data_IF_797608330645
#
_entry.id   IF_797608330645
#
_cell.length_a   1.000
_cell.length_b   1.000
_cell.length_c   1.000
_cell.angle_alpha   90.00
_cell.angle_beta   90.00
_cell.angle_gamma   90.00
#
_symmetry.space_group_name_H-M   'P 1'
#
loop_
_entity.id
_entity.type
_entity.pdbx_description
1 polymer ?
#
# COMPACT_ATOMS: atom_id res chain seq x y z
N UNK A 1 9.25 -48.41 -43.87
CA UNK A 1 7.79 -49.80 -44.37
C UNK A 1 6.64 -49.33 -43.82
N UNK A 2 5.82 -49.04 -44.85
CA UNK A 2 4.33 -48.98 -44.53
C UNK A 2 3.73 -47.62 -44.04
N UNK A 3 3.39 -46.34 -44.27
CA UNK A 3 2.28 -45.87 -45.27
C UNK A 3 0.75 -46.29 -44.45
N UNK A 4 0.53 -44.89 -43.58
CA UNK A 4 -0.77 -43.73 -44.58
C UNK A 4 -2.20 -44.16 -44.76
N UNK A 5 -3.04 -43.38 -43.76
CA UNK A 5 -4.20 -43.33 -44.80
C UNK A 5 -5.29 -41.73 -43.96
N UNK A 6 -5.56 -40.98 -43.87
CA UNK A 6 -6.02 -40.39 -44.81
C UNK A 6 -6.86 -38.60 -44.31
N UNK A 7 -6.48 -37.44 -44.01
CA UNK A 7 -6.95 -36.65 -45.07
C UNK A 7 -8.60 -36.54 -44.82
N UNK A 8 -8.70 -34.93 -44.44
CA UNK A 8 -9.50 -34.19 -45.50
C UNK A 8 -9.67 -32.49 -44.88
N UNK A 9 -8.99 -31.88 -46.53
CA UNK A 9 -8.16 -30.75 -46.54
C UNK A 9 -9.72 -30.01 -47.06
N UNK A 10 -10.13 -28.72 -46.40
CA UNK A 10 -10.76 -27.50 -47.49
C UNK A 10 -10.12 -26.08 -46.88
N UNK A 11 -9.68 -25.87 -48.32
CA UNK A 11 -8.90 -24.54 -48.81
C UNK A 11 -9.81 -23.88 -50.24
N UNK A 12 -9.95 -22.60 -50.07
CA UNK A 12 -10.85 -21.48 -50.30
C UNK A 12 -11.41 -21.01 -51.25
N UNK A 13 -12.56 -19.91 -51.51
CA UNK A 13 -12.99 -19.47 -52.66
C UNK A 13 -12.61 -17.76 -52.08
N UNK A 14 -12.58 -17.16 -53.19
CA UNK A 14 -12.19 -15.71 -53.74
C UNK A 14 -12.91 -15.31 -54.82
N UNK A 15 -13.85 -14.46 -54.40
CA UNK A 15 -14.26 -13.51 -55.34
C UNK A 15 -15.49 -12.71 -54.93
N UNK A 16 -15.11 -10.98 -55.13
CA UNK A 16 -14.85 -10.12 -56.38
C UNK A 16 -14.98 -9.02 -55.81
N UNK A 17 -13.87 -8.25 -55.92
CA UNK A 17 -14.10 -6.73 -56.00
C UNK A 17 -15.60 -5.91 -56.91
N UNK A 18 -15.87 -5.35 -56.55
CA UNK A 18 -16.31 -4.30 -57.53
C UNK A 18 -16.53 -2.48 -56.58
N UNK A 19 -16.35 -1.58 -57.16
CA UNK A 19 -16.27 -0.20 -56.89
C UNK A 19 -17.49 -0.04 -56.62
N UNK A 20 -17.66 1.29 -55.97
CA UNK A 20 -18.39 2.20 -55.48
C UNK A 20 -17.94 3.59 -54.76
N UNK A 21 -17.16 4.34 -55.09
CA UNK A 21 -17.56 5.80 -54.62
C UNK A 21 -18.27 6.29 -53.67
N UNK A 22 -17.51 7.08 -52.49
CA UNK A 22 -17.78 8.57 -52.31
C UNK A 22 -18.62 8.71 -51.95
N UNK A 23 -18.75 8.96 -50.55
CA UNK A 23 -19.36 10.38 -49.93
C UNK A 23 -19.18 10.24 -48.14
N UNK A 24 -18.42 11.51 -48.09
CA UNK A 24 -17.87 11.91 -47.51
C UNK A 24 -18.96 12.77 -46.81
N UNK A 25 -19.33 12.23 -45.72
CA UNK A 25 -20.25 13.28 -44.27
C UNK A 25 -19.29 13.27 -43.37
N UNK A 26 -19.24 14.40 -42.75
CA UNK A 26 -18.56 14.87 -41.78
C UNK A 26 -19.52 14.39 -40.29
N UNK A 27 -18.73 13.75 -39.54
CA UNK A 27 -19.78 13.04 -38.45
C UNK A 27 -18.49 13.78 -37.56
N UNK A 28 -18.77 14.67 -36.96
CA UNK A 28 -18.47 15.25 -35.30
C UNK A 28 -17.90 14.33 -34.50
N UNK A 29 -16.59 14.02 -34.21
CA UNK A 29 -16.70 13.43 -33.22
C UNK A 29 -17.19 13.79 -31.93
N UNK A 30 -17.86 12.80 -31.33
CA UNK A 30 -18.41 13.11 -29.95
C UNK A 30 -17.14 13.86 -28.86
N UNK A 31 -17.63 14.73 -28.35
CA UNK A 31 -16.81 15.38 -27.39
C UNK A 31 -15.97 14.56 -26.35
N UNK A 32 -14.70 14.62 -25.99
CA UNK A 32 -13.98 14.34 -25.05
C UNK A 32 -15.15 14.22 -23.91
N UNK A 33 -15.36 12.95 -22.74
CA UNK A 33 -16.00 13.26 -21.74
C UNK A 33 -15.37 14.20 -20.27
N UNK A 34 -15.80 15.15 -20.89
CA UNK A 34 -15.81 15.96 -19.21
C UNK A 34 -15.64 15.22 -18.33
N UNK A 35 -15.03 14.75 -17.59
CA UNK A 35 -15.37 14.34 -16.37
C UNK A 35 -16.30 15.30 -15.48
N UNK A 36 -17.20 15.12 -15.52
CA UNK A 36 -18.72 15.78 -14.43
C UNK A 36 -18.04 15.27 -12.77
N UNK A 37 -17.28 16.64 -12.35
CA UNK A 37 -17.63 16.35 -10.67
C UNK A 37 -18.50 16.16 -10.62
N UNK A 38 -18.84 14.96 -10.34
CA UNK A 38 -20.48 14.12 -9.98
C UNK A 38 -20.36 13.79 -8.36
N UNK A 39 -20.63 14.77 -7.86
CA UNK A 39 -21.28 14.69 -6.35
C UNK A 39 -20.31 13.35 -5.60
N UNK A 40 -19.70 14.14 -5.18
CA UNK A 40 -18.79 13.70 -3.72
C UNK A 40 -20.05 14.18 -3.03
N UNK A 41 -21.02 13.17 -2.20
CA UNK A 41 -22.11 13.62 -1.53
C UNK A 41 -21.78 14.11 -0.37
N UNK A 42 -22.27 14.81 0.63
CA UNK A 42 -22.00 15.66 1.98
C UNK A 42 -21.65 14.17 2.55
N UNK A 43 -20.60 13.98 2.54
CA UNK A 43 -20.00 12.60 3.50
C UNK A 43 -19.56 13.42 4.78
N UNK A 44 -20.78 12.94 5.65
CA UNK A 44 -20.87 13.26 7.46
C UNK A 44 -19.10 12.82 8.01
N UNK A 45 -17.98 13.23 7.86
CA UNK A 45 -16.59 12.74 7.94
C UNK A 45 -16.79 13.03 9.78
N UNK A 46 -16.24 11.78 10.16
CA UNK A 46 -15.81 11.90 12.20
C UNK A 46 -15.07 13.74 12.17
N UNK A 47 -14.50 13.91 10.95
CA UNK A 47 -13.55 15.30 11.47
C UNK A 47 -12.75 14.81 12.45
N UNK A 48 -12.01 16.13 13.25
CA UNK A 48 -11.40 15.47 15.01
C UNK A 48 -12.03 15.25 15.79
N UNK A 49 -13.59 15.11 15.96
CA UNK A 49 -14.15 13.96 16.89
C UNK A 49 -13.92 13.82 17.96
N UNK A 50 -13.56 13.04 18.58
CA UNK A 50 -12.68 12.54 20.18
C UNK A 50 -11.16 13.66 20.29
N UNK A 51 -10.70 13.50 19.10
CA UNK A 51 -9.62 15.09 19.27
C UNK A 51 -9.78 16.34 19.00
N UNK A 52 -11.07 16.83 19.39
CA UNK A 52 -11.51 18.20 18.77
C UNK A 52 -10.42 18.89 19.68
N UNK A 53 -10.46 18.59 20.87
CA UNK A 53 -9.86 19.87 21.42
C UNK A 53 -8.01 19.75 21.19
N UNK A 54 -7.67 18.73 20.78
CA UNK A 54 -6.45 18.89 19.65
C UNK A 54 -5.65 20.01 19.26
N UNK A 55 -4.80 20.47 19.25
CA UNK A 55 -4.36 21.80 18.87
C UNK A 55 -3.54 21.41 17.53
N UNK A 56 -3.94 21.99 16.62
CA UNK A 56 -3.57 22.29 15.10
C UNK A 56 -1.67 21.47 14.84
N UNK A 57 -0.95 22.01 15.87
CA UNK A 57 0.50 22.03 16.11
C UNK A 57 0.51 20.13 16.19
N UNK A 58 -0.35 19.80 17.48
CA UNK A 58 -0.47 18.42 17.66
C UNK A 58 -0.53 17.53 16.35
N UNK A 59 -1.86 17.98 15.68
CA UNK A 59 -2.54 17.52 14.66
C UNK A 59 -1.33 17.09 13.68
N UNK A 60 -0.76 17.79 13.89
CA UNK A 60 0.23 18.46 12.66
C UNK A 60 1.79 17.12 12.55
N UNK A 61 2.02 16.53 13.69
CA UNK A 61 3.05 15.66 14.38
C UNK A 61 2.42 14.67 14.22
N UNK A 62 3.80 13.62 13.29
CA UNK A 62 3.23 12.55 12.91
C UNK A 62 3.93 11.50 14.48
N UNK A 63 4.70 12.22 15.04
CA UNK A 63 4.84 11.16 16.33
C UNK A 63 3.73 11.59 17.55
N UNK A 64 3.03 12.70 17.13
CA UNK A 64 1.68 12.61 18.34
C UNK A 64 0.63 11.93 17.73
N UNK A 65 0.76 11.45 16.02
CA UNK A 65 -0.25 10.71 15.83
C UNK A 65 -0.25 9.00 15.61
N UNK A 66 1.34 8.67 16.02
CA UNK A 66 1.78 7.21 16.43
C UNK A 66 1.44 6.76 17.52
N UNK A 67 1.62 8.21 18.52
CA UNK A 67 1.64 7.63 20.06
C UNK A 67 0.34 7.20 20.31
N UNK A 68 -0.75 8.27 19.75
CA UNK A 68 -2.28 8.56 19.92
C UNK A 68 -3.50 7.33 18.98
N UNK A 69 -2.34 6.41 18.51
CA UNK A 69 -2.92 5.42 17.64
C UNK A 69 -4.12 4.76 18.52
N UNK A 70 -5.11 4.35 17.84
CA UNK A 70 -6.74 3.57 18.42
C UNK A 70 -5.82 2.03 18.32
N UNK A 71 -5.85 1.16 19.67
CA UNK A 71 -6.01 0.01 19.70
C UNK A 71 -6.21 -0.91 20.48
N UNK A 72 -7.61 -0.97 20.28
CA UNK A 72 -8.54 -1.61 21.12
C UNK A 72 -9.77 -1.42 20.96
N UNK A 73 -10.58 -1.92 20.84
CA UNK A 73 -12.46 -2.31 20.48
C UNK A 73 -13.17 -1.45 21.63
N UNK A 74 -12.73 -0.95 22.12
CA UNK A 74 -13.22 -0.40 23.38
C UNK A 74 -13.26 1.37 23.06
N UNK A 75 -12.08 1.91 22.62
CA UNK A 75 -11.86 2.77 21.71
C UNK A 75 -12.41 3.01 20.18
N UNK A 76 -12.00 1.90 19.66
CA UNK A 76 -12.79 1.76 18.10
C UNK A 76 -14.59 2.55 18.56
N UNK A 77 -15.02 1.64 19.52
CA UNK A 77 -16.23 1.64 19.48
C UNK A 77 -16.56 3.66 20.06
N UNK A 78 -15.67 4.13 20.98
CA UNK A 78 -16.01 5.41 20.99
C UNK A 78 -15.87 6.32 20.17
N UNK A 79 -15.39 5.76 19.34
CA UNK A 79 -14.43 6.81 17.97
C UNK A 79 -15.91 6.78 17.22
N UNK A 80 -16.43 6.03 17.13
CA UNK A 80 -17.98 5.64 15.77
C UNK A 80 -18.95 5.72 16.74
N UNK A 81 -19.14 6.51 17.97
CA UNK A 81 -20.42 6.34 19.53
C UNK A 81 -20.90 5.39 19.27
N UNK A 82 -20.74 4.36 19.16
CA UNK A 82 -21.87 2.87 19.63
C UNK A 82 -21.02 2.00 20.79
N UNK A 83 -21.60 1.43 21.21
CA UNK A 83 -21.22 0.46 22.78
C UNK A 83 -20.24 -0.48 22.34
N UNK A 84 -19.81 -0.92 22.94
CA UNK A 84 -18.39 -1.65 22.67
C UNK A 84 -19.14 -3.35 22.43
N UNK A 85 -20.16 -3.40 23.36
CA UNK A 85 -20.97 -4.76 23.00
C UNK A 85 -20.99 -5.13 21.09
N UNK A 86 -21.49 -3.83 20.86
CA UNK A 86 -21.52 -4.16 18.99
C UNK A 86 -20.41 -5.08 18.18
N UNK A 87 -19.20 -4.74 18.91
CA UNK A 87 -17.91 -4.72 18.58
C UNK A 87 -17.42 -6.42 19.47
N UNK A 88 -18.07 -7.04 20.04
CA UNK A 88 -18.08 -8.22 20.54
C UNK A 88 -17.25 -9.50 19.97
N UNK A 89 -17.66 -9.29 18.91
CA UNK A 89 -17.33 -10.77 17.98
C UNK A 89 -16.11 -10.46 17.34
N UNK A 90 -15.38 -9.33 17.33
CA UNK A 90 -14.37 -8.98 16.89
C UNK A 90 -13.16 -9.53 18.04
N UNK A 91 -13.70 -9.85 18.95
CA UNK A 91 -12.57 -9.96 19.98
C UNK A 91 -11.48 -10.82 19.88
N UNK A 92 -11.98 -12.27 19.13
CA UNK A 92 -11.07 -13.43 18.91
C UNK A 92 -10.04 -12.88 17.72
N UNK A 93 -10.29 -11.61 16.48
CA UNK A 93 -9.59 -11.20 15.60
C UNK A 93 -8.63 -9.97 16.26
N UNK A 94 -9.10 -9.68 16.90
CA UNK A 94 -7.85 -8.47 18.01
C UNK A 94 -6.68 -9.53 18.75
N UNK A 95 -7.01 -10.59 18.80
CA UNK A 95 -5.82 -11.37 19.23
C UNK A 95 -5.11 -12.29 18.68
N UNK A 96 -5.78 -12.07 18.06
CA UNK A 96 -4.78 -12.72 16.59
C UNK A 96 -4.31 -11.74 15.64
N UNK A 97 -5.14 -10.76 15.52
CA UNK A 97 -4.41 -9.49 14.38
C UNK A 97 -4.85 -8.17 15.62
N UNK A 98 -3.91 -7.17 15.83
CA UNK A 98 -3.77 -6.25 16.62
C UNK A 98 -4.61 -5.13 15.96
N UNK A 99 -4.94 -4.29 16.45
CA UNK A 99 -5.38 -2.93 16.13
C UNK A 99 -4.21 -1.70 16.11
N UNK A 100 -4.15 -1.20 15.16
CA UNK A 100 -3.78 0.05 15.15
C UNK A 100 -3.86 1.17 14.13
N UNK A 101 -4.89 2.03 14.66
CA UNK A 101 -5.03 3.05 13.45
C UNK A 101 -5.05 4.53 13.73
N UNK A 102 -4.55 5.15 13.43
CA UNK A 102 -4.22 6.53 13.38
C UNK A 102 -5.53 7.94 13.63
N UNK A 103 -5.41 9.07 14.55
CA UNK A 103 -6.32 9.73 14.82
C UNK A 103 -6.49 9.74 13.48
N UNK A 104 -5.38 10.57 12.51
CA UNK A 104 -5.52 11.03 11.16
C UNK A 104 -6.70 10.41 10.35
N UNK A 105 -6.11 9.09 10.61
CA UNK A 105 -6.97 8.09 9.09
C UNK A 105 -8.25 7.68 9.57
N UNK A 106 -8.55 7.83 11.09
CA UNK A 106 -10.28 7.42 11.63
C UNK A 106 -10.36 8.85 11.34
N UNK A 107 -10.41 9.92 11.07
CA UNK A 107 -10.97 10.99 10.74
C UNK A 107 -11.59 11.17 9.50
N UNK A 108 -11.20 10.40 8.94
CA UNK A 108 -11.51 10.32 7.22
C UNK A 108 -12.92 9.71 7.40
N UNK A 109 -12.95 8.93 7.93
CA UNK A 109 -14.51 8.07 8.00
C UNK A 109 -15.78 8.98 8.51
N UNK A 110 -16.59 7.96 7.64
CA UNK A 110 -18.45 8.60 8.14
C UNK A 110 -18.64 7.66 9.01
N UNK A 111 -18.75 8.30 10.57
CA UNK A 111 -19.32 7.13 11.63
C UNK A 111 -21.16 6.97 11.74
N UNK A 112 -21.66 7.25 10.90
CA UNK A 112 -23.07 6.90 11.01
C UNK A 112 -22.79 5.78 9.55
N UNK A 113 -22.08 5.88 8.68
CA UNK A 113 -22.14 4.99 7.41
C UNK A 113 -21.36 3.34 7.82
N UNK A 114 -22.45 2.25 8.69
CA UNK A 114 -21.40 0.97 8.91
C UNK A 114 -20.84 0.59 7.44
N UNK A 115 -21.27 0.68 6.77
CA UNK A 115 -20.51 0.00 5.57
C UNK A 115 -19.50 1.02 4.50
N UNK A 116 -18.76 2.03 5.68
CA UNK A 116 -17.78 2.66 5.32
C UNK A 116 -16.65 2.46 4.63
N UNK A 117 -16.16 2.66 3.41
CA UNK A 117 -15.42 1.73 2.91
C UNK A 117 -13.64 2.28 3.71
N UNK A 118 -13.55 3.48 4.35
CA UNK A 118 -12.00 3.28 5.10
C UNK A 118 -12.17 2.61 6.57
N UNK A 119 -13.36 2.63 7.18
CA UNK A 119 -13.35 1.96 8.22
C UNK A 119 -13.38 -0.04 7.99
N UNK A 120 -14.25 -0.17 6.28
CA UNK A 120 -13.58 -1.55 6.39
C UNK A 120 -11.86 -2.39 6.37
N UNK A 121 -11.01 -1.16 5.82
CA UNK A 121 -9.99 -1.27 5.68
C UNK A 121 -9.01 -1.34 7.19
N UNK A 122 -9.41 -1.01 8.01
CA UNK A 122 -8.98 -1.57 9.41
C UNK A 122 -9.76 -1.30 10.74
N UNK A 123 -10.87 -1.76 10.23
CA UNK A 123 -11.99 -2.14 11.50
C UNK A 123 -11.92 -3.57 11.13
N UNK A 124 -11.46 -4.42 12.70
CA UNK A 124 -11.73 -6.24 12.22
C UNK A 124 -12.94 -6.49 12.35
N UNK A 125 -12.50 -7.35 11.48
CA UNK A 125 -14.30 -8.50 10.87
C UNK A 125 -14.20 -10.22 11.28
N UNK A 126 -15.15 -10.40 12.03
CA UNK A 126 -14.75 -11.81 12.70
C UNK A 126 -14.75 -13.09 11.30
N UNK A 127 -15.02 -12.10 9.67
CA UNK A 127 -14.87 -13.53 9.12
C UNK A 127 -13.56 -13.22 8.56
N UNK A 128 -12.34 -12.37 9.33
CA UNK A 128 -10.83 -12.35 9.38
C UNK A 128 -10.47 -13.75 9.55
N UNK A 129 -11.05 -14.69 10.69
CA UNK A 129 -10.91 -16.14 11.13
C UNK A 129 -11.33 -17.03 9.99
N UNK A 130 -11.97 -16.85 9.20
CA UNK A 130 -12.67 -18.06 8.88
C UNK A 130 -11.76 -18.46 7.43
N UNK A 131 -10.73 -19.56 7.79
CA UNK A 131 -10.27 -20.19 6.74
C UNK A 131 -11.17 -21.16 5.49
N UNK A 132 -12.22 -20.86 5.51
CA UNK A 132 -12.96 -21.76 4.65
C UNK A 132 -12.39 -21.71 3.05
N UNK A 133 -11.68 -20.63 2.57
CA UNK A 133 -11.60 -20.79 1.62
C UNK A 133 -9.96 -21.66 1.31
N UNK A 134 -9.39 -22.13 1.98
CA UNK A 134 -8.14 -22.58 1.70
C UNK A 134 -7.15 -21.99 1.70
N UNK A 135 -6.87 -20.84 2.46
CA UNK A 135 -6.10 -19.81 2.21
C UNK A 135 -4.84 -20.12 3.06
N UNK A 136 -4.04 -19.58 2.95
CA UNK A 136 -2.35 -20.08 3.11
C UNK A 136 -2.19 -18.82 4.06
N UNK A 137 -1.62 -18.54 5.10
CA UNK A 137 -1.27 -17.97 5.82
C UNK A 137 -0.31 -17.20 5.14
N UNK A 138 0.69 -17.74 4.02
CA UNK A 138 1.92 -16.92 3.29
C UNK A 138 1.05 -17.13 1.73
N UNK A 139 0.06 -16.27 1.25
CA UNK A 139 -0.50 -16.36 0.04
C UNK A 139 0.55 -16.42 -1.14
N UNK A 140 1.78 -15.44 -1.01
CA UNK A 140 2.51 -14.89 -1.85
C UNK A 140 3.60 -16.17 -1.65
N UNK A 141 3.94 -16.81 -0.91
CA UNK A 141 4.70 -17.90 -0.97
C UNK A 141 6.19 -16.73 -0.64
N UNK A 142 6.23 -16.15 0.12
CA UNK A 142 7.70 -15.29 0.23
C UNK A 142 8.33 -15.66 1.03
N UNK A 143 8.09 -16.40 2.23
CA UNK A 143 8.83 -17.18 2.86
C UNK A 143 9.95 -18.03 1.81
N UNK A 144 9.03 -19.04 0.75
CA UNK A 144 10.23 -19.76 -0.01
C UNK A 144 10.85 -19.43 -0.81
N UNK A 145 11.22 -17.67 -0.76
CA UNK A 145 11.71 -17.01 -1.83
C UNK A 145 12.65 -15.88 -1.01
N UNK A 146 13.06 -16.61 0.24
CA UNK A 146 13.64 -15.73 1.30
C UNK A 146 15.07 -16.59 1.35
N UNK A 147 16.25 -15.96 0.57
CA UNK A 147 17.41 -16.68 1.02
C UNK A 147 18.12 -16.35 2.10
N UNK A 148 17.60 -15.02 2.82
CA UNK A 148 17.95 -14.88 3.95
C UNK A 148 16.70 -14.16 4.80
N UNK A 149 16.59 -14.59 6.33
CA UNK A 149 15.47 -14.19 6.82
C UNK A 149 14.97 -12.32 6.18
N UNK A 150 13.78 -12.22 6.00
CA UNK A 150 13.46 -10.49 5.68
C UNK A 150 14.16 -10.17 4.29
N UNK A 151 14.77 -10.65 3.31
CA UNK A 151 15.10 -10.97 2.22
C UNK A 151 13.74 -11.81 1.06
N UNK A 152 13.27 -11.04 0.04
CA UNK A 152 12.24 -11.66 -0.87
C UNK A 152 12.93 -11.30 -1.80
N UNK A 153 13.56 -12.37 -2.52
CA UNK A 153 14.15 -12.63 -3.87
C UNK A 153 13.30 -13.63 -4.66
N UNK A 154 11.75 -13.61 -5.30
CA UNK A 154 11.44 -14.22 -6.35
C UNK A 154 11.92 -13.66 -7.77
N UNK A 155 12.47 -12.77 -8.12
CA UNK A 155 12.69 -12.22 -9.66
C UNK A 155 14.05 -12.42 -9.79
N UNK A 156 14.43 -12.72 -10.73
CA UNK A 156 16.10 -12.35 -11.29
C UNK A 156 16.91 -11.70 -10.86
N UNK A 157 16.13 -10.20 -10.83
CA UNK A 157 16.86 -9.23 -11.21
C UNK A 157 16.43 -7.95 -9.69
N UNK A 158 15.73 -8.99 -8.86
CA UNK A 158 14.78 -7.54 -7.80
C UNK A 158 14.71 -8.14 -6.65
N UNK A 159 15.06 -7.73 -5.34
CA UNK A 159 14.97 -8.26 -4.22
C UNK A 159 13.43 -7.28 -3.69
N UNK A 160 12.63 -7.53 -2.38
CA UNK A 160 12.10 -7.08 -1.17
C UNK A 160 12.31 -6.93 -0.15
N UNK A 161 13.07 -6.06 1.12
CA UNK A 161 13.76 -6.13 1.62
C UNK A 161 12.54 -5.76 3.03
N UNK A 162 12.45 -6.14 4.27
CA UNK A 162 10.96 -6.11 5.17
C UNK A 162 12.00 -5.60 6.59
N UNK A 163 11.97 -4.40 6.35
CA UNK A 163 12.82 -3.12 7.16
C UNK A 163 12.62 -3.36 8.44
N UNK A 164 10.92 -3.56 8.70
CA UNK A 164 9.87 -3.04 9.65
C UNK A 164 8.65 -3.90 9.77
N UNK A 165 7.98 -4.86 10.78
CA UNK A 165 6.73 -5.09 10.64
C UNK A 165 5.63 -3.89 11.10
N UNK A 166 6.03 -2.92 12.05
CA UNK A 166 4.75 -1.91 12.45
C UNK A 166 4.46 -1.07 10.78
N UNK A 167 3.48 -0.78 11.20
CA UNK A 167 2.72 0.18 10.52
C UNK A 167 2.30 1.26 10.97
N UNK A 168 1.73 2.61 11.02
CA UNK A 168 0.51 3.67 11.31
C UNK A 168 -0.34 3.03 10.99
N UNK A 169 -0.84 2.63 10.59
CA UNK A 169 -2.46 1.69 10.04
C UNK A 169 -1.82 0.28 9.80
N UNK A 170 -2.87 -0.43 11.09
CA UNK A 170 -3.10 -1.77 10.46
C UNK A 170 -4.43 -2.20 9.49
N UNK A 171 -3.72 -2.30 8.57
CA UNK A 171 -4.51 -3.12 7.29
C UNK A 171 -5.26 -4.38 7.20
N UNK A 172 -6.48 -4.21 7.10
CA UNK A 172 -7.07 -5.66 7.33
C UNK A 172 -7.35 -6.26 6.34
N UNK A 173 -6.79 -5.85 5.29
CA UNK A 173 -6.08 -6.78 3.73
C UNK A 173 -4.81 -7.03 4.11
N UNK A 174 -4.28 -6.57 4.44
CA UNK A 174 -3.28 -7.00 4.86
C UNK A 174 -2.49 -8.47 4.04
N UNK A 175 -1.81 -8.89 3.41
CA UNK A 175 -0.78 -10.11 3.13
C UNK A 175 -0.22 -10.94 3.55
N UNK A 176 0.55 -9.47 4.60
CA UNK A 176 1.61 -9.66 5.59
C UNK A 176 0.93 -9.71 7.58
N UNK A 177 -0.03 -10.02 7.34
CA UNK A 177 -0.78 -9.95 8.81
C UNK A 177 0.28 -10.97 9.70
N UNK A 178 0.42 -11.90 8.50
CA UNK A 178 0.95 -13.45 9.97
C UNK A 178 2.36 -12.67 10.34
N UNK A 179 2.97 -11.64 9.89
CA UNK A 179 4.21 -10.98 10.73
C UNK A 179 4.21 -9.72 11.71
N UNK A 180 2.90 -9.25 12.14
CA UNK A 180 2.45 -8.35 12.68
C UNK A 180 2.92 -8.71 14.09
N UNK A 181 3.16 -9.74 14.82
CA UNK A 181 3.25 -10.08 16.04
C UNK A 181 4.89 -10.87 16.04
N UNK A 182 5.43 -11.17 15.16
CA UNK A 182 6.78 -11.68 15.02
C UNK A 182 7.80 -10.52 15.60
N UNK A 183 8.28 -11.47 16.37
CA UNK A 183 9.21 -10.47 17.80
C UNK A 183 10.78 -10.09 16.94
N UNK A 184 11.15 -9.27 16.83
CA UNK A 184 12.54 -8.68 15.98
C UNK A 184 14.01 -9.19 16.75
N UNK A 185 14.87 -9.99 16.57
CA UNK A 185 15.65 -10.02 17.34
C UNK A 185 16.85 -8.50 17.41
N UNK A 186 17.18 -8.26 18.10
CA UNK A 186 18.44 -6.79 17.76
C UNK A 186 17.71 -5.96 17.70
N UNK A 187 18.69 -4.90 17.03
CA UNK A 187 18.22 -3.61 16.60
C UNK A 187 18.15 -3.55 15.19
N UNK A 188 17.25 -2.32 14.53
CA UNK A 188 17.29 -2.48 13.21
C UNK A 188 18.50 -2.92 11.83
N UNK A 189 19.44 -2.03 12.51
CA UNK A 189 20.89 -2.38 11.63
C UNK A 189 21.53 -4.11 11.79
N UNK A 190 21.09 -4.35 12.85
CA UNK A 190 21.43 -5.73 13.20
C UNK A 190 20.59 -6.83 12.55
N UNK A 191 19.40 -6.66 11.86
CA UNK A 191 18.61 -7.00 11.18
C UNK A 191 18.32 -7.08 9.96
N UNK A 192 19.03 -6.00 9.54
CA UNK A 192 18.94 -5.77 8.12
C UNK A 192 20.32 -5.93 7.35
N UNK A 193 21.57 -6.23 8.23
CA UNK A 193 22.89 -6.85 8.03
C UNK A 193 22.64 -7.97 6.79
N UNK A 194 22.30 -8.56 7.56
CA UNK A 194 22.48 -10.29 6.23
C UNK A 194 21.75 -9.96 4.83
N UNK A 195 20.73 -8.96 4.91
CA UNK A 195 20.06 -8.72 3.71
C UNK A 195 21.36 -7.85 3.28
N UNK A 196 21.58 -6.52 3.06
CA UNK A 196 22.52 -6.14 2.57
C UNK A 196 23.82 -6.57 1.80
N UNK A 197 23.94 -7.74 2.94
CA UNK A 197 25.17 -9.15 2.52
C UNK A 197 25.04 -9.22 1.67
N UNK A 198 23.56 -10.20 1.49
CA UNK A 198 23.40 -10.74 0.54
C UNK A 198 23.24 -10.27 -1.10
N UNK A 199 22.72 -9.31 -1.14
CA UNK A 199 22.58 -8.29 -2.24
C UNK A 199 23.94 -7.64 -2.28
N UNK A 200 24.36 -7.55 -1.67
CA UNK A 200 26.09 -7.36 -2.09
C UNK A 200 26.95 -8.32 -3.14
N UNK A 201 26.47 -9.61 -2.29
CA UNK A 201 26.81 -10.71 -3.16
C UNK A 201 26.04 -11.27 -3.88
N UNK A 202 25.26 -10.77 -5.11
CA UNK A 202 24.16 -11.17 -5.71
C UNK A 202 24.04 -10.13 -6.56
N UNK A 203 25.12 -10.07 -8.11
CA UNK A 203 25.21 -9.12 -8.88
C UNK A 203 24.33 -8.73 -9.97
N UNK A 204 23.17 -9.96 -9.79
CA UNK A 204 21.91 -9.95 -10.54
C UNK A 204 20.89 -8.97 -9.82
N UNK A 205 21.11 -8.60 -8.57
CA UNK A 205 20.00 -7.59 -8.18
C UNK A 205 20.40 -6.71 -8.53
N UNK A 206 19.39 -5.70 -9.36
CA UNK A 206 19.43 -4.28 -10.09
C UNK A 206 18.58 -3.55 -9.21
N UNK A 207 17.26 -4.18 -8.50
CA UNK A 207 16.67 -3.02 -7.74
C UNK A 207 16.56 -3.67 -6.55
N UNK A 208 16.24 -3.24 -5.22
CA UNK A 208 16.11 -3.36 -3.89
C UNK A 208 15.00 -2.24 -3.54
N UNK A 209 13.87 -3.17 -2.92
CA UNK A 209 12.50 -2.66 -2.56
C UNK A 209 12.24 -2.74 -1.37
N UNK A 210 12.37 -0.95 -0.45
CA UNK A 210 12.35 -1.59 1.18
C UNK A 210 10.83 -1.20 1.26
N UNK A 211 10.05 -2.37 2.12
CA UNK A 211 8.85 -2.15 2.55
C UNK A 211 8.71 -3.62 3.93
N UNK A 212 7.78 -4.25 3.95
CA UNK A 212 7.84 -4.81 5.45
C UNK A 212 6.28 -4.41 5.36
N UNK A 213 6.59 -3.82 6.89
CA UNK A 213 5.21 -3.10 7.61
C UNK A 213 4.97 -2.02 6.55
N UNK A 214 6.01 -0.65 7.42
CA UNK A 214 5.76 0.94 6.59
C UNK A 214 7.31 1.53 6.80
N UNK A 215 8.36 1.20 6.05
CA UNK A 215 9.62 1.58 6.03
C UNK A 215 9.74 3.05 6.43
N UNK A 216 9.01 4.01 6.01
CA UNK A 216 9.01 5.27 6.10
C UNK A 216 8.45 5.55 8.01
N UNK A 217 8.16 5.07 9.03
CA UNK A 217 8.27 4.64 10.30
C UNK A 217 9.65 4.40 10.81
N UNK A 218 10.38 4.32 9.88
CA UNK A 218 11.77 3.74 10.28
C UNK A 218 12.49 5.36 10.85
N UNK A 219 13.61 5.80 12.37
CA UNK A 219 14.26 6.76 12.34
C UNK A 219 14.85 7.29 10.69
N UNK A 220 14.75 8.28 10.70
CA UNK A 220 15.35 9.30 9.23
C UNK A 220 17.05 9.04 9.37
N UNK A 221 17.25 8.59 10.23
CA UNK A 221 18.76 8.17 10.61
C UNK A 221 19.03 6.90 10.07
N UNK A 222 18.09 6.31 10.42
CA UNK A 222 18.14 4.52 10.02
C UNK A 222 17.63 4.59 8.51
N UNK A 223 16.92 5.33 7.83
CA UNK A 223 16.44 4.89 7.15
C UNK A 223 17.46 5.56 5.60
N UNK A 224 17.88 6.76 5.93
CA UNK A 224 18.94 7.53 5.71
C UNK A 224 20.83 6.52 5.38
N UNK A 225 20.76 5.92 6.65
CA UNK A 225 21.67 5.20 6.52
C UNK A 225 21.67 4.17 5.44
N UNK A 226 20.06 3.15 5.51
CA UNK A 226 20.32 2.37 4.86
C UNK A 226 20.28 2.32 3.25
N UNK A 227 19.34 3.49 2.94
CA UNK A 227 19.34 4.29 1.28
C UNK A 227 20.81 4.16 1.13
N UNK A 228 22.08 5.00 1.56
CA UNK A 228 22.89 5.07 1.44
C UNK A 228 24.40 3.69 1.14
N UNK A 229 24.09 3.08 2.44
CA UNK A 229 24.31 1.67 1.96
C UNK A 229 23.99 0.66 0.97
N UNK A 230 22.62 0.42 0.75
CA UNK A 230 22.50 0.09 -0.79
C UNK A 230 22.45 0.77 -2.04
N UNK A 231 22.68 1.86 -1.80
CA UNK A 231 23.26 2.72 -3.19
C UNK A 231 24.97 2.65 -3.33
N UNK A 232 25.70 2.35 -2.57
CA UNK A 232 27.11 1.83 -2.69
C UNK A 232 27.27 0.94 -2.92
N UNK A 233 26.17 -0.03 -3.31
CA UNK A 233 26.16 -1.28 -3.94
C UNK A 233 26.58 -1.15 -5.56
N UNK A 234 27.69 -1.52 -6.67
CA UNK A 234 27.34 -1.04 -7.63
C UNK A 234 26.91 -1.27 -8.35
N UNK A 235 26.16 -2.79 -8.65
CA UNK A 235 24.81 -3.10 -9.17
C UNK A 235 23.55 -2.69 -8.86
N UNK A 236 23.53 -2.11 -7.78
CA UNK A 236 22.05 -1.81 -7.38
C UNK A 236 22.22 -0.51 -8.17
N UNK A 237 21.21 -0.43 -9.15
CA UNK A 237 20.52 0.81 -9.97
C UNK A 237 19.56 1.75 -9.13
N UNK A 238 18.52 1.03 -8.98
CA UNK A 238 17.06 1.41 -8.32
C UNK A 238 16.87 1.01 -7.13
N UNK A 239 16.81 2.05 -6.70
CA UNK A 239 15.94 1.93 -4.58
C UNK A 239 14.45 2.09 -5.15
N UNK A 240 13.63 2.03 -4.37
CA UNK A 240 12.03 1.79 -4.41
C UNK A 240 11.55 2.12 -2.99
N UNK A 241 10.45 2.72 -1.94
CA UNK A 241 9.99 2.83 -1.24
C UNK A 241 8.46 2.26 -1.18
N UNK A 242 7.98 0.83 -1.52
CA UNK A 242 6.58 0.91 -0.72
C UNK A 242 6.31 1.41 0.42
N UNK A 243 5.40 2.65 0.85
CA UNK A 243 4.68 2.96 2.08
C UNK A 243 3.36 3.16 1.93
N UNK A 244 2.36 3.18 2.67
CA UNK A 244 1.20 3.71 2.65
C UNK A 244 1.18 4.92 3.91
N UNK A 245 1.80 5.51 4.26
CA UNK A 245 2.25 6.39 5.09
C UNK A 245 1.50 8.06 4.59
N UNK A 246 2.13 8.22 3.25
CA UNK A 246 1.18 9.37 2.53
C UNK A 246 -0.42 9.41 2.74
N UNK A 247 -0.84 8.16 3.16
CA UNK A 247 -2.32 7.98 2.95
C UNK A 247 -2.50 7.79 4.28
N UNK A 248 -2.25 7.38 5.55
CA UNK A 248 -1.70 6.82 6.72
C UNK A 248 -1.63 7.95 7.90
N UNK A 249 -1.01 8.66 7.34
CA UNK A 249 0.24 9.43 8.43
C UNK A 249 0.86 10.27 7.39
N UNK A 250 0.11 11.15 6.73
CA UNK A 250 0.80 11.98 5.28
C UNK A 250 1.57 13.00 6.47
N UNK A 251 1.65 13.20 7.88
CA UNK A 251 2.44 14.08 8.28
C UNK A 251 3.91 13.86 8.39
N UNK A 252 4.25 12.55 8.30
CA UNK A 252 5.36 11.94 8.57
C UNK A 252 6.22 12.14 7.31
N UNK A 253 5.41 12.55 6.14
CA UNK A 253 6.22 13.16 4.82
C UNK A 253 6.85 14.62 5.10
N UNK A 254 7.82 14.93 6.15
CA UNK A 254 7.93 16.22 6.33
C UNK A 254 9.17 16.48 5.37
N UNK A 255 9.23 17.91 5.31
CA UNK A 255 10.54 18.60 4.66
C UNK A 255 11.61 18.36 4.47
N UNK A 256 12.05 17.56 5.87
CA UNK A 256 13.04 17.18 6.47
C UNK A 256 13.57 15.74 5.63
N UNK A 257 12.23 14.95 6.08
CA UNK A 257 12.31 13.69 5.06
C UNK A 257 11.97 13.49 3.87
N UNK A 258 11.65 14.65 3.45
CA UNK A 258 11.80 15.16 1.88
C UNK A 258 12.68 15.29 1.10
N UNK A 259 13.59 16.37 1.70
CA UNK A 259 15.27 16.72 1.80
C UNK A 259 15.93 15.57 1.81
N UNK A 260 15.79 14.71 2.77
CA UNK A 260 16.58 13.47 2.77
C UNK A 260 16.84 12.16 1.74
N UNK A 261 15.22 11.87 1.82
CA UNK A 261 15.20 11.06 0.25
C UNK A 261 15.57 11.27 -0.65
N UNK A 262 15.95 13.00 -0.79
CA UNK A 262 16.18 13.76 -2.41
C UNK A 262 17.62 13.33 -2.83
N UNK A 263 18.63 13.33 -1.39
CA UNK A 263 19.70 12.68 -1.51
C UNK A 263 20.01 11.27 -2.33
N UNK A 264 19.25 10.24 -2.21
CA UNK A 264 19.51 8.80 -2.68
C UNK A 264 18.82 8.71 -3.80
N UNK A 265 18.38 9.52 -4.14
CA UNK A 265 18.41 10.05 -6.36
C UNK A 265 19.13 8.71 -7.05
N UNK A 266 18.51 7.93 -8.08
CA UNK A 266 17.64 7.45 -8.18
C UNK A 266 16.87 6.85 -7.47
N UNK A 267 15.18 6.84 -7.21
CA UNK A 267 14.78 6.65 -5.91
C UNK A 267 13.22 6.59 -6.29
N UNK A 268 12.29 5.06 -5.81
CA UNK A 268 10.96 5.44 -6.76
C UNK A 268 9.88 5.47 -5.55
N UNK A 269 9.08 5.58 -5.54
CA UNK A 269 7.93 5.58 -4.02
C UNK A 269 6.64 4.97 -4.43
N UNK A 270 6.13 4.16 -4.26
CA UNK A 270 4.89 3.25 -4.44
C UNK A 270 4.27 3.58 -2.95
N UNK A 271 2.90 4.02 -3.32
CA UNK A 271 2.24 4.34 -1.80
C UNK A 271 0.54 3.28 -2.83
N UNK A 272 0.13 3.76 -1.82
CA UNK A 272 -1.80 2.09 -1.39
C UNK A 272 -2.49 3.07 -1.22
N UNK A 273 -3.28 3.96 -1.77
CA UNK A 273 -4.27 4.62 -2.53
C UNK A 273 -5.54 3.73 -2.49
N UNK A 274 -6.39 3.18 -1.79
CA UNK A 274 -7.87 2.42 -2.37
C UNK A 274 -8.84 2.77 -2.81
N UNK A 275 -9.46 4.28 -2.06
CA UNK A 275 -10.58 4.39 -2.20
C UNK A 275 -10.32 6.40 -2.41
N UNK A 276 -11.26 7.08 -3.19
CA UNK A 276 -11.30 8.42 -3.29
C UNK A 276 -11.38 9.16 -2.14
N UNK A 277 -11.41 8.44 -1.09
CA UNK A 277 -11.72 9.52 0.39
C UNK A 277 -10.74 9.58 0.77
N UNK A 278 -9.70 9.21 0.48
CA UNK A 278 -8.18 8.97 1.51
C UNK A 278 -7.48 10.08 0.88
N UNK A 279 -7.93 10.45 -0.56
CA UNK A 279 -7.28 11.84 -0.99
C UNK A 279 -7.87 12.97 -0.32
N UNK A 280 -6.89 13.52 0.41
CA UNK A 280 -7.36 14.48 1.17
C UNK A 280 -6.58 15.52 1.41
N UNK A 281 -6.14 16.96 1.53
CA UNK A 281 -5.72 17.67 1.43
C UNK A 281 -3.70 17.68 1.99
N UNK A 282 -4.27 17.01 3.28
CA UNK A 282 -2.93 16.29 4.02
C UNK A 282 -2.07 15.49 3.00
N UNK A 283 -3.24 14.40 2.01
CA UNK A 283 -1.89 13.44 1.41
C UNK A 283 -1.59 13.79 0.66
N UNK A 284 -2.43 14.85 -0.37
CA UNK A 284 -1.95 15.94 -1.70
C UNK A 284 -0.86 16.56 -1.39
N UNK A 285 -0.56 17.41 -0.16
CA UNK A 285 0.78 17.68 0.72
C UNK A 285 1.65 16.92 0.70
N UNK A 286 1.29 15.52 1.07
CA UNK A 286 2.79 14.60 1.13
C UNK A 286 3.04 13.89 -0.36
N UNK A 287 2.22 13.64 -1.08
CA UNK A 287 2.37 13.15 -2.46
C UNK A 287 3.44 14.32 -2.92
N UNK A 288 2.99 15.80 -3.07
CA UNK A 288 3.76 16.72 -3.62
C UNK A 288 4.61 16.81 -3.28
N UNK A 289 5.25 16.78 -1.94
CA UNK A 289 6.41 16.98 -1.85
C UNK A 289 7.15 16.01 -1.80
N UNK A 290 7.08 14.46 -2.38
CA UNK A 290 7.96 14.10 -2.97
C UNK A 290 7.73 13.64 -4.14
N UNK A 291 6.89 14.33 -4.98
CA UNK A 291 7.40 14.78 -6.65
C UNK A 291 8.31 16.16 -6.74
N UNK A 292 8.00 17.00 -5.45
CA UNK A 292 8.50 18.22 -5.93
C UNK A 292 10.46 17.59 -5.29
N UNK A 293 10.62 17.07 -4.94
CA UNK A 293 11.63 16.03 -4.37
C UNK A 293 12.65 15.13 -5.34
N UNK A 294 11.60 15.74 -6.39
CA UNK A 294 12.47 14.85 -8.04
C UNK A 294 12.17 12.91 -7.55
N UNK A 295 11.18 12.35 -6.29
CA UNK A 295 11.06 11.08 -6.75
C UNK A 295 9.86 11.03 -7.20
N UNK A 296 9.69 10.09 -8.39
CA UNK A 296 8.39 9.93 -9.04
C UNK A 296 7.48 8.52 -7.76
N UNK A 297 6.57 9.44 -7.84
CA UNK A 297 4.98 8.64 -7.17
C UNK A 297 4.29 7.62 -7.67
N UNK A 298 4.28 6.41 -7.86
CA UNK A 298 2.87 5.77 -7.94
C UNK A 298 2.03 5.15 -7.22
N UNK A 299 0.98 4.12 -7.74
CA UNK A 299 0.20 4.34 -6.41
C UNK A 299 -0.04 2.38 -6.84
N UNK A 300 -0.15 1.59 -5.57
CA UNK A 300 -0.75 0.29 -5.84
C UNK A 300 -2.20 -0.15 -5.42
N UNK A 301 -3.01 0.36 -5.60
CA UNK A 301 -4.04 0.04 -4.92
C UNK A 301 -4.29 -1.22 -4.94
N UNK A 302 -5.41 -2.35 -3.48
CA UNK A 302 -5.92 -3.53 -3.71
C UNK A 302 -7.27 -3.50 -4.24
N UNK A 303 -7.69 -4.59 -5.05
CA UNK A 303 -9.25 -4.84 -5.56
C UNK A 303 -9.88 -4.95 -4.57
N UNK A 304 -10.86 -4.30 -3.76
CA UNK A 304 -11.26 -5.40 -2.02
C UNK A 304 -12.98 -4.35 -2.34
N UNK A 305 -13.82 -5.65 -2.11
CA UNK A 305 -15.25 -5.81 -2.06
C UNK A 305 -15.62 -4.86 -1.28
N UNK A 306 -16.52 -3.67 -1.58
CA UNK A 306 -17.06 -2.86 -0.98
C UNK A 306 -16.55 -1.64 -0.31
N UNK A 307 -14.96 -1.58 -1.48
CA UNK A 307 -14.20 -0.50 -1.41
C UNK A 307 -14.21 0.59 -2.38
N UNK A 308 -13.28 -0.38 -3.51
CA UNK A 308 -13.22 0.47 -5.15
C UNK A 308 -13.57 -1.41 -5.68
#
# INVERSE_FOLDING_TARGET
MKNITGSAIGKPCLAGRDKARDKKKNASLPGSPTLRAGAFACVHRIGRGLWGGVSAAQWGDWEWQLQNRVRSLEKLALVINTPVESLAACGPVTKTYPIAVTPYYLSLMDAAEECDPLRRQCFPDPRELDCSLGEDDDPLGEERAMPVPGLIHRYPDRCLVIVTNVCAVYCRHCNRKRIWCNERPGGVREWIQPMIDHIARTPSLREVILSGGDPLLLSEGVLDWLLGTLRAIPHVEVLRIGSRAPVTLPMRVTPGLAAMLKRHRPLWFNTQFNHPREITPESTRACERLLMAGIPVSNQSVLLKGIN
#
